data_IF_527363600844
#
_entry.id   IF_527363600844
#
_cell.length_a   1.000
_cell.length_b   1.000
_cell.length_c   1.000
_cell.angle_alpha   90.00
_cell.angle_beta   90.00
_cell.angle_gamma   90.00
#
_symmetry.space_group_name_H-M   'P 1'
#
loop_
_entity.id
_entity.type
_entity.pdbx_description
1 polymer ?
#
# COMPACT_ATOMS: atom_id res chain seq x y z
N UNK A 1 8.04 9.54 -13.19
CA UNK A 1 8.69 8.10 -12.92
C UNK A 1 6.97 7.34 -12.96
N UNK A 2 6.95 5.59 -12.75
CA UNK A 2 5.83 4.94 -12.29
C UNK A 2 5.89 5.10 -10.53
N UNK A 3 4.54 4.68 -10.26
CA UNK A 3 4.74 4.58 -8.50
C UNK A 3 3.81 3.05 -8.87
N UNK A 4 4.24 1.82 -7.94
CA UNK A 4 3.72 0.90 -7.69
C UNK A 4 3.23 1.13 -6.28
N UNK A 5 1.34 1.03 -6.29
CA UNK A 5 0.77 1.15 -4.55
C UNK A 5 0.64 -0.65 -4.28
N UNK A 6 1.04 -1.25 -3.40
CA UNK A 6 0.38 -2.52 -3.07
C UNK A 6 -0.94 -2.04 -2.00
N UNK A 7 -1.69 -2.42 -2.04
CA UNK A 7 -3.48 -2.31 -1.46
C UNK A 7 -3.36 -3.69 -1.07
N UNK A 8 -4.19 -4.43 0.30
CA UNK A 8 -4.72 -5.25 0.79
C UNK A 8 -6.46 -4.96 0.81
N UNK A 9 -6.89 -6.17 0.95
CA UNK A 9 -8.56 -6.28 1.53
C UNK A 9 -8.42 -6.97 2.38
N UNK A 10 -8.79 -6.31 3.43
CA UNK A 10 -8.79 -6.37 4.73
C UNK A 10 -10.51 -6.46 6.04
N UNK A 11 -10.25 -7.09 6.73
CA UNK A 11 -11.81 -6.36 7.83
C UNK A 11 -11.86 -5.25 8.13
N UNK A 12 -13.13 -4.57 7.78
CA UNK A 12 -13.39 -3.10 8.07
C UNK A 12 -12.76 -2.66 9.21
N UNK A 13 -12.26 -2.05 9.80
CA UNK A 13 -11.43 -1.60 11.03
C UNK A 13 -12.59 -1.04 11.98
N UNK A 14 -13.49 -0.74 11.82
CA UNK A 14 -15.25 -0.66 12.56
C UNK A 14 -15.70 -2.09 12.89
N UNK A 15 -15.68 -2.93 12.80
CA UNK A 15 -15.88 -4.29 12.27
C UNK A 15 -15.32 -4.97 13.96
N UNK A 16 -16.02 -5.37 14.59
CA UNK A 16 -15.75 -6.22 15.86
C UNK A 16 -15.12 -7.76 15.58
N UNK A 17 -14.18 -8.20 15.10
CA UNK A 17 -14.05 -9.31 14.99
C UNK A 17 -14.41 -10.38 15.90
N UNK A 18 -14.66 -11.50 15.48
CA UNK A 18 -15.02 -13.02 16.07
C UNK A 18 -14.07 -13.89 16.04
N UNK A 19 -13.36 -14.94 16.88
CA UNK A 19 -12.74 -16.17 16.96
C UNK A 19 -14.22 -17.23 16.23
N UNK A 20 -13.44 -18.15 15.53
CA UNK A 20 -14.18 -19.28 15.06
C UNK A 20 -14.38 -19.87 16.23
N UNK A 21 -15.74 -21.07 16.61
CA UNK A 21 -15.93 -21.68 17.51
C UNK A 21 -14.46 -22.62 17.58
N UNK A 22 -14.03 -23.46 16.50
CA UNK A 22 -12.99 -24.43 16.49
C UNK A 22 -11.72 -23.50 16.59
N UNK A 23 -11.09 -22.63 17.20
CA UNK A 23 -10.13 -21.89 17.15
C UNK A 23 -9.26 -21.82 15.89
N UNK A 24 -9.45 -22.01 15.15
CA UNK A 24 -9.02 -22.00 13.92
C UNK A 24 -8.77 -20.87 13.35
N UNK A 25 -8.91 -19.85 13.58
CA UNK A 25 -9.06 -18.24 12.76
C UNK A 25 -9.96 -17.53 13.18
N UNK A 26 -10.22 -16.51 12.13
CA UNK A 26 -11.71 -15.28 12.55
C UNK A 26 -12.57 -15.71 11.70
N UNK A 27 -13.85 -15.44 12.16
CA UNK A 27 -14.85 -15.59 11.27
C UNK A 27 -14.97 -13.94 10.40
N UNK A 28 -14.58 -14.51 8.68
CA UNK A 28 -14.65 -13.44 7.86
C UNK A 28 -16.11 -13.59 6.72
N UNK A 29 -17.36 -14.92 7.25
CA UNK A 29 -18.55 -14.83 6.84
C UNK A 29 -19.07 -13.43 7.06
N UNK A 30 -19.47 -13.06 6.02
CA UNK A 30 -20.43 -12.05 5.96
C UNK A 30 -20.18 -10.90 6.71
N UNK A 31 -18.67 -10.14 7.09
CA UNK A 31 -18.05 -9.21 7.29
C UNK A 31 -17.97 -8.33 6.30
N UNK A 32 -17.98 -6.95 6.65
CA UNK A 32 -17.52 -5.86 5.64
C UNK A 32 -15.68 -6.03 5.72
N UNK A 33 -15.94 -5.81 4.60
CA UNK A 33 -14.15 -5.72 3.96
C UNK A 33 -13.89 -4.81 3.21
N UNK A 34 -12.92 -4.14 3.48
CA UNK A 34 -12.35 -2.20 2.91
C UNK A 34 -10.82 -2.33 2.44
N UNK A 35 -10.30 -1.11 2.25
CA UNK A 35 -9.19 -1.08 1.88
C UNK A 35 -8.52 -1.37 3.49
N UNK A 36 -6.98 -1.39 3.44
CA UNK A 36 -6.52 -1.59 4.71
C UNK A 36 -6.44 0.02 5.05
N UNK A 37 -6.44 0.65 6.04
CA UNK A 37 -6.30 1.92 6.42
C UNK A 37 -4.87 1.98 5.88
N UNK A 38 -3.91 2.25 5.88
CA UNK A 38 -2.38 2.39 5.37
C UNK A 38 -2.27 2.61 4.57
N UNK A 39 -3.05 1.64 3.90
CA UNK A 39 -3.00 1.79 2.14
C UNK A 39 -3.45 2.63 1.51
N UNK A 40 -4.57 3.05 1.49
CA UNK A 40 -5.27 4.21 1.38
C UNK A 40 -4.74 5.72 1.64
N UNK A 41 -3.36 5.83 2.79
CA UNK A 41 -2.61 6.79 2.76
C UNK A 41 -1.72 6.80 1.71
N UNK A 42 -1.01 5.34 1.33
CA UNK A 42 -0.16 5.39 0.14
C UNK A 42 -0.87 5.70 -1.26
N UNK A 43 -2.16 5.23 -1.30
CA UNK A 43 -2.72 5.58 -2.61
C UNK A 43 -2.67 7.44 -2.28
N UNK A 44 -3.16 7.59 -1.49
CA UNK A 44 -3.70 8.83 -1.41
C UNK A 44 -2.51 9.85 -1.76
N UNK A 45 -1.12 9.43 -1.39
CA UNK A 45 0.68 10.06 -1.52
C UNK A 45 0.98 9.82 -2.97
N UNK A 46 0.70 8.83 -3.64
CA UNK A 46 1.16 8.16 -4.98
C UNK A 46 0.57 9.35 -5.81
N UNK A 47 -1.25 9.69 -5.63
CA UNK A 47 -1.80 10.47 -6.61
C UNK A 47 -1.44 11.62 -5.95
N UNK A 48 -0.98 12.78 -4.65
CA UNK A 48 -0.19 13.66 -4.83
C UNK A 48 0.64 14.04 -5.75
N UNK A 49 1.54 12.86 -5.09
CA UNK A 49 3.23 12.96 -6.41
C UNK A 49 2.99 12.92 -7.98
N UNK A 50 1.81 12.27 -8.29
CA UNK A 50 1.08 12.47 -9.24
C UNK A 50 1.17 13.58 -10.20
N UNK A 51 -0.16 14.45 -8.65
CA UNK A 51 -1.19 15.68 -9.41
C UNK A 51 0.70 17.14 -9.18
N UNK A 52 1.57 16.68 -8.71
CA UNK A 52 2.92 17.47 -8.63
C UNK A 52 3.87 17.36 -9.57
N UNK A 53 3.27 16.39 -10.23
CA UNK A 53 4.31 15.96 -11.92
C UNK A 53 5.03 15.45 -11.51
N UNK A 54 5.99 14.61 -10.48
CA UNK A 54 6.84 13.89 -10.03
C UNK A 54 6.49 12.45 -10.41
N UNK A 55 5.16 11.86 -10.59
CA UNK A 55 4.64 10.88 -11.05
C UNK A 55 3.92 10.44 -12.52
N UNK A 56 3.83 10.24 -13.43
CA UNK A 56 3.52 9.97 -14.65
C UNK A 56 2.16 8.23 -14.47
N UNK A 57 2.93 7.76 -14.12
CA UNK A 57 1.53 6.42 -13.81
C UNK A 57 1.60 5.94 -12.05
N UNK A 58 -0.06 5.72 -11.76
CA UNK A 58 0.17 5.17 -10.89
C UNK A 58 -0.63 3.77 -11.09
N UNK A 59 -0.12 2.56 -10.11
CA UNK A 59 -0.52 1.21 -9.98
C UNK A 59 -0.98 0.51 -9.28
N UNK A 60 -2.13 0.15 -8.79
CA UNK A 60 -2.73 -0.12 -7.25
C UNK A 60 -2.39 -2.02 -7.84
N UNK A 61 -2.03 -2.33 -6.78
CA UNK A 61 -1.63 -3.56 -6.87
C UNK A 61 -2.66 -4.77 -5.52
N UNK A 62 -3.08 -5.83 -5.87
CA UNK A 62 -3.93 -6.21 -4.82
C UNK A 62 -3.33 -7.76 -5.17
N UNK A 63 -2.67 -8.78 -3.93
CA UNK A 63 -2.70 -10.22 -4.25
C UNK A 63 -3.83 -10.74 -2.78
N UNK A 64 -4.64 -11.53 -3.45
CA UNK A 64 -5.17 -12.36 -2.81
C UNK A 64 -6.68 -12.72 -3.50
N UNK A 65 -7.99 -13.55 -3.24
CA UNK A 65 -8.50 -13.72 -3.59
C UNK A 65 -9.84 -12.80 -4.83
N UNK A 66 -10.44 -13.07 -5.42
CA UNK A 66 -11.15 -12.70 -6.70
C UNK A 66 -11.62 -11.55 -6.20
N UNK A 67 -12.21 -11.11 -4.86
CA UNK A 67 -12.72 -10.13 -3.83
C UNK A 67 -11.77 -9.20 -3.85
N UNK A 68 -10.88 -9.47 -3.65
CA UNK A 68 -9.48 -7.99 -3.94
C UNK A 68 -9.84 -7.14 -5.15
N UNK A 69 -10.29 -7.32 -5.97
CA UNK A 69 -10.62 -6.43 -7.04
C UNK A 69 -11.61 -5.18 -7.14
N UNK A 70 -12.43 -5.51 -5.80
CA UNK A 70 -13.19 -4.52 -5.03
C UNK A 70 -12.08 -3.83 -4.70
N UNK A 71 -11.22 -3.89 -3.56
CA UNK A 71 -10.16 -2.75 -3.35
C UNK A 71 -9.32 -1.92 -4.37
N UNK A 72 -8.72 -2.73 -5.65
CA UNK A 72 -8.34 -1.99 -6.70
C UNK A 72 -9.26 -1.37 -7.44
N UNK A 73 -10.75 -1.62 -7.84
CA UNK A 73 -11.73 -0.54 -7.85
C UNK A 73 -12.01 0.60 -7.10
N UNK A 74 -11.75 0.50 -5.98
CA UNK A 74 -11.83 1.62 -4.82
C UNK A 74 -10.46 2.44 -5.04
N UNK A 75 -9.23 1.92 -5.15
CA UNK A 75 -7.90 2.83 -5.80
C UNK A 75 -7.85 3.19 -7.34
N UNK A 76 -8.54 2.66 -7.48
CA UNK A 76 -8.94 3.20 -9.22
C UNK A 76 -9.68 4.68 -9.32
N UNK A 77 -11.14 4.60 -8.35
CA UNK A 77 -11.87 5.36 -8.22
C UNK A 77 -11.31 6.62 -7.19
N UNK A 78 -10.42 6.51 -6.39
CA UNK A 78 -9.67 7.27 -5.87
C UNK A 78 -8.42 8.35 -7.45
N UNK A 79 -8.22 7.60 -7.90
CA UNK A 79 -8.04 8.38 -9.05
C UNK A 79 -6.22 7.34 -9.82
N UNK A 80 -6.45 6.19 -9.04
CA UNK A 80 -5.13 5.32 -9.89
C UNK A 80 -5.69 4.75 -11.24
N UNK A 81 -4.09 4.68 -12.41
CA UNK A 81 -3.99 4.59 -13.19
C UNK A 81 -4.56 3.32 -14.02
N UNK A 82 -4.52 2.48 -13.38
CA UNK A 82 -4.67 1.01 -13.52
C UNK A 82 -4.40 -0.03 -11.94
N UNK A 83 -4.94 -1.06 -12.17
CA UNK A 83 -4.87 -2.17 -11.51
C UNK A 83 -4.10 -3.38 -12.08
N UNK A 84 -3.51 -3.92 -10.79
CA UNK A 84 -3.11 -5.93 -10.83
C UNK A 84 -3.69 -6.62 -9.54
N UNK A 85 -4.50 -7.36 -10.23
CA UNK A 85 -4.51 -8.48 -9.24
C UNK A 85 -3.87 -9.72 -9.34
N UNK A 86 -3.38 -10.14 -8.53
CA UNK A 86 -2.47 -11.28 -8.64
C UNK A 86 -3.52 -12.16 -8.00
N UNK A 87 -3.93 -13.24 -8.52
CA UNK A 87 -5.20 -13.97 -7.68
C UNK A 87 -4.58 -15.19 -6.96
N UNK A 88 -4.64 -15.47 -5.85
CA UNK A 88 -4.46 -16.30 -5.30
C UNK A 88 -5.63 -16.78 -3.74
N UNK A 89 -5.74 -18.53 -3.74
CA UNK A 89 -6.67 -18.46 -2.96
C UNK A 89 -5.78 -18.99 -2.08
N UNK A 90 -6.31 -18.62 -0.22
CA UNK A 90 -5.88 -18.30 1.13
C UNK A 90 -5.27 -17.73 1.71
N UNK A 91 -4.12 -17.79 2.42
CA UNK A 91 -3.44 -17.12 3.65
C UNK A 91 -2.12 -16.65 2.48
N UNK A 92 -1.85 -15.70 2.30
CA UNK A 92 -0.43 -15.22 1.75
C UNK A 92 0.30 -14.54 3.16
N UNK A 93 1.35 -15.02 3.26
CA UNK A 93 2.44 -14.23 4.06
C UNK A 93 3.21 -13.09 3.53
N UNK A 94 3.65 -12.21 4.48
CA UNK A 94 4.41 -11.27 3.91
C UNK A 94 5.57 -11.45 3.05
N UNK A 95 6.29 -12.93 3.22
CA UNK A 95 7.15 -12.82 2.32
C UNK A 95 6.48 -13.53 1.03
N UNK A 96 5.93 -13.99 1.04
CA UNK A 96 4.97 -14.30 -0.54
C UNK A 96 4.75 -13.33 -1.05
N UNK A 97 3.90 -12.37 -0.19
CA UNK A 97 3.72 -10.79 -0.79
C UNK A 97 4.88 -9.89 -1.43
N UNK A 98 6.29 -10.12 -0.85
CA UNK A 98 7.21 -9.11 -1.09
C UNK A 98 7.66 -9.90 -1.88
N UNK A 99 8.14 -11.60 -2.03
CA UNK A 99 8.40 -12.51 -3.67
C UNK A 99 7.75 -11.63 -4.66
N UNK A 100 6.57 -11.89 -4.68
CA UNK A 100 5.04 -11.45 -5.88
C UNK A 100 5.14 -10.30 -6.31
N UNK A 101 5.52 -8.97 -5.34
CA UNK A 101 5.92 -7.61 -5.60
C UNK A 101 6.89 -7.54 -6.27
N UNK A 102 8.08 -8.19 -5.70
CA UNK A 102 9.41 -7.92 -6.51
C UNK A 102 9.42 -8.57 -8.13
N UNK A 103 8.96 -9.67 -8.68
CA UNK A 103 8.03 -9.58 -10.13
C UNK A 103 7.57 -8.46 -10.28
N UNK A 104 6.78 -7.95 -9.47
CA UNK A 104 5.90 -7.00 -10.27
C UNK A 104 7.15 -5.55 -10.50
N UNK A 105 7.89 -5.40 -9.44
CA UNK A 105 8.09 -4.30 -9.32
C UNK A 105 9.51 -4.12 -10.77
N UNK A 106 10.03 -5.66 -11.24
CA UNK A 106 10.88 -6.19 -12.07
C UNK A 106 10.35 -5.85 -13.45
N UNK A 107 9.04 -6.15 -13.56
CA UNK A 107 8.40 -5.95 -14.94
C UNK A 107 7.52 -4.28 -15.55
N UNK A 108 7.69 -3.83 -13.70
CA UNK A 108 7.15 -2.52 -13.96
C UNK A 108 8.01 -1.37 -14.29
N UNK A 109 8.81 -1.78 -13.49
CA UNK A 109 10.70 -0.90 -13.72
C UNK A 109 9.98 0.54 -13.12
N UNK A 110 9.06 0.42 -11.53
CA UNK A 110 8.54 1.46 -11.18
C UNK A 110 10.06 2.71 -10.13
N UNK A 111 9.65 3.98 -10.00
CA UNK A 111 10.69 4.64 -9.67
C UNK A 111 10.81 4.74 -8.22
N UNK A 112 9.33 3.94 -7.51
CA UNK A 112 8.52 4.36 -6.03
C UNK A 112 7.84 3.10 -6.25
N UNK A 113 7.96 2.31 -5.00
CA UNK A 113 6.94 1.92 -4.26
C UNK A 113 6.35 2.31 -2.90
N UNK A 114 4.78 2.64 -2.54
CA UNK A 114 4.73 2.86 -1.84
C UNK A 114 3.86 2.20 -1.04
N UNK A 115 4.13 1.46 0.64
CA UNK A 115 2.99 0.73 0.87
C UNK A 115 2.67 1.01 2.36
N UNK A 116 1.19 0.91 2.40
CA UNK A 116 0.93 0.73 4.04
C UNK A 116 2.22 0.47 4.96
N UNK A 117 2.29 0.91 6.44
CA UNK A 117 3.06 0.58 7.40
C UNK A 117 2.70 -0.71 7.79
N UNK A 118 1.70 -1.29 7.78
CA UNK A 118 1.01 -2.67 8.35
C UNK A 118 -0.05 -3.26 7.89
N UNK A 119 -0.42 -3.99 7.80
CA UNK A 119 -2.16 -4.42 7.38
C UNK A 119 -2.58 -4.95 9.10
N UNK A 120 -4.01 -4.19 9.04
CA UNK A 120 -4.67 -4.38 10.20
C UNK A 120 -5.02 -6.01 11.32
N UNK A 121 -5.29 -6.97 9.81
CA UNK A 121 -5.44 -7.92 9.85
C UNK A 121 -4.14 -8.99 10.56
N UNK A 122 -3.12 -9.02 10.32
CA UNK A 122 -1.72 -9.61 10.90
C UNK A 122 -0.51 -8.93 11.19
N UNK A 123 -0.97 -7.29 11.57
CA UNK A 123 -0.21 -6.37 12.30
C UNK A 123 1.37 -6.75 12.30
N UNK A 124 1.57 -7.08 10.86
CA UNK A 124 3.39 -7.88 10.88
C UNK A 124 4.41 -6.72 10.24
N UNK A 125 3.92 -5.69 10.02
CA UNK A 125 4.65 -4.65 9.79
C UNK A 125 6.48 -5.45 9.00
N UNK A 126 5.84 -5.73 7.75
CA UNK A 126 6.99 -6.66 7.46
C UNK A 126 7.40 -6.10 5.53
N UNK A 127 6.19 -6.56 5.06
CA UNK A 127 6.04 -6.69 3.58
C UNK A 127 7.44 -5.44 3.28
N UNK A 128 7.02 -3.95 3.43
CA UNK A 128 8.01 -3.23 2.79
C UNK A 128 9.05 -3.78 3.17
N UNK A 129 9.13 -3.72 4.02
CA UNK A 129 11.38 -4.06 4.50
C UNK A 129 11.66 -5.31 3.59
N UNK A 130 10.49 -6.31 3.68
CA UNK A 130 11.12 -7.40 3.03
C UNK A 130 11.39 -7.49 1.45
N UNK A 131 10.09 -6.42 0.82
CA UNK A 131 10.17 -5.97 -0.26
C UNK A 131 11.79 -5.46 -0.86
N UNK A 132 12.25 -4.22 0.20
CA UNK A 132 13.69 -3.95 0.62
C UNK A 132 14.72 -4.36 -0.03
N UNK A 133 14.31 -5.54 1.00
CA UNK A 133 15.82 -6.76 1.07
C UNK A 133 15.74 -7.50 0.03
N UNK A 134 14.60 -7.68 -0.87
CA UNK A 134 14.87 -8.65 -1.66
C UNK A 134 15.15 -7.90 -3.07
N UNK A 135 14.61 -6.03 -3.21
CA UNK A 135 15.30 -5.79 -4.70
C UNK A 135 16.75 -5.09 -4.14
N UNK A 136 17.15 -4.53 -3.08
CA UNK A 136 18.75 -4.16 -2.73
C UNK A 136 18.50 -2.79 -2.78
N UNK A 137 16.68 -2.66 -3.31
CA UNK A 137 16.03 -1.18 -2.82
C UNK A 137 16.80 -0.47 -1.36
N UNK A 138 16.94 1.25 -1.23
CA UNK A 138 16.48 1.25 0.30
C UNK A 138 15.29 1.53 0.04
N UNK A 139 14.80 2.29 2.03
CA UNK A 139 13.49 2.06 2.75
C UNK A 139 13.50 3.29 3.61
N UNK A 140 12.47 3.54 3.39
CA UNK A 140 12.19 4.75 4.45
C UNK A 140 10.61 4.51 5.02
N UNK A 141 10.61 3.72 6.17
CA UNK A 141 9.76 3.18 6.93
C UNK A 141 9.15 4.45 7.78
N UNK A 142 7.76 4.02 7.67
CA UNK A 142 6.73 4.85 8.67
C UNK A 142 6.51 6.41 8.55
N UNK A 143 6.66 6.56 7.38
CA UNK A 143 6.75 8.11 6.81
C UNK A 143 5.77 9.24 7.10
N UNK A 144 6.15 10.31 7.32
CA UNK A 144 5.19 11.32 7.82
C UNK A 144 5.08 12.40 7.07
N UNK A 145 5.71 12.29 6.11
CA UNK A 145 6.19 13.37 5.37
C UNK A 145 7.21 13.03 4.21
N UNK A 146 6.57 13.34 2.66
CA UNK A 146 7.69 13.02 1.69
C UNK A 146 7.68 13.89 0.69
N UNK A 147 9.28 14.43 0.70
CA UNK A 147 9.39 15.21 -0.71
C UNK A 147 9.99 15.22 -1.40
N UNK A 148 10.18 14.62 -2.87
CA UNK A 148 10.69 14.19 -3.82
C UNK A 148 11.31 15.05 -4.73
N UNK A 149 12.55 15.20 -5.23
CA UNK A 149 13.22 16.26 -6.38
C UNK A 149 15.05 15.87 -6.43
N UNK A 150 15.24 16.11 -7.54
CA UNK A 150 16.37 15.67 -8.24
C UNK A 150 16.94 14.61 -8.01
N UNK A 151 16.25 13.50 -8.04
CA UNK A 151 16.44 12.38 -7.86
C UNK A 151 16.51 11.57 -6.81
N UNK A 152 16.35 12.30 -5.83
CA UNK A 152 16.27 12.18 -4.44
C UNK A 152 14.84 12.08 -3.66
N UNK A 153 14.54 11.41 -2.60
CA UNK A 153 13.39 12.02 -2.04
C UNK A 153 14.21 11.89 -0.09
N UNK A 154 13.83 13.15 0.68
CA UNK A 154 13.77 13.24 1.38
C UNK A 154 12.22 12.90 2.91
N UNK A 155 12.74 12.18 3.68
CA UNK A 155 11.77 11.40 3.86
C UNK A 155 11.43 12.11 5.51
N UNK A 156 10.96 12.27 6.08
CA UNK A 156 10.68 12.07 7.83
C UNK A 156 9.71 11.24 8.16
N UNK A 157 10.12 10.74 9.23
CA UNK A 157 9.75 9.38 9.53
C UNK A 157 9.13 9.73 10.65
N UNK A 158 8.42 8.94 11.73
CA UNK A 158 8.06 8.67 13.23
C UNK A 158 8.83 7.50 13.39
N UNK A 159 9.12 8.19 14.73
CA UNK A 159 10.16 6.66 15.66
C UNK A 159 9.47 7.30 16.74
N UNK A 160 9.81 6.31 17.87
CA UNK A 160 9.46 6.74 19.35
C UNK A 160 10.03 7.49 19.89
N UNK A 161 11.34 8.71 19.93
CA UNK A 161 11.43 9.58 20.15
C UNK A 161 11.00 11.14 19.58
N UNK A 162 10.25 10.31 18.38
CA UNK A 162 9.89 11.67 17.90
C UNK A 162 9.97 11.64 16.29
N UNK A 163 10.50 12.57 15.57
CA UNK A 163 11.01 12.58 13.74
C UNK A 163 12.26 12.24 13.27
N UNK A 164 12.49 11.57 12.84
CA UNK A 164 13.94 11.26 12.08
C UNK A 164 13.49 11.49 10.77
N UNK A 165 14.53 13.04 9.65
CA UNK A 165 14.42 12.93 8.40
C UNK A 165 15.86 12.22 7.91
N UNK A 166 15.50 11.41 7.06
CA UNK A 166 16.62 10.72 6.56
C UNK A 166 16.50 10.95 4.39
N UNK A 167 17.12 11.09 3.85
CA UNK A 167 17.32 11.26 2.41
C UNK A 167 17.68 9.72 1.89
N UNK A 168 17.46 9.24 0.76
CA UNK A 168 17.76 8.52 -0.14
C UNK A 168 17.81 8.82 -1.64
N UNK A 169 18.19 7.65 -2.57
CA UNK A 169 18.46 8.01 -4.01
C UNK A 169 16.83 7.13 -4.07
N UNK A 170 16.43 7.53 -5.47
CA UNK A 170 15.66 6.43 -6.12
C UNK A 170 16.16 5.73 -7.01
N UNK A 171 16.21 4.83 -7.31
CA UNK A 171 14.32 3.81 -6.96
C UNK A 171 14.39 3.59 -5.15
N UNK A 172 13.22 3.68 -4.36
CA UNK A 172 13.22 3.32 -2.98
C UNK A 172 11.79 2.54 -3.03
N UNK A 173 11.84 2.47 -1.14
CA UNK A 173 10.45 2.35 -1.12
C UNK A 173 9.73 2.54 -0.23
N UNK A 174 9.06 3.43 0.26
CA UNK A 174 8.19 3.69 1.17
C UNK A 174 7.17 2.86 2.13
N UNK A 175 7.13 3.16 3.18
CA UNK A 175 6.21 2.59 4.12
C UNK A 175 5.28 3.80 4.57
N UNK A 176 4.47 3.86 4.57
CA UNK A 176 3.18 5.32 5.51
C UNK A 176 2.88 5.29 6.90
N UNK A 177 3.03 6.11 7.73
CA UNK A 177 2.41 6.05 8.94
C UNK A 177 1.03 6.97 8.23
N UNK A 178 0.09 6.37 9.36
CA UNK A 178 -1.21 7.45 9.49
C UNK A 178 -0.92 8.74 9.48
N UNK A 179 -0.41 9.62 9.75
CA UNK A 179 0.08 10.83 10.13
C UNK A 179 0.37 11.37 8.27
N UNK A 180 0.59 11.17 7.19
CA UNK A 180 1.16 11.34 6.31
C UNK A 180 0.20 12.44 5.70
N UNK A 181 -0.85 11.67 5.58
CA UNK A 181 -2.18 12.58 4.78
C UNK A 181 -3.39 12.15 5.48
N UNK A 182 -4.18 12.33 4.42
CA UNK A 182 -5.80 12.50 4.65
C UNK A 182 -6.39 11.83 3.54
N UNK A 183 -6.72 10.73 2.98
CA UNK A 183 -6.77 10.45 1.87
C UNK A 183 -8.65 10.82 1.36
N UNK A 184 -8.05 11.03 -0.20
CA UNK A 184 -9.84 11.42 -0.25
C UNK A 184 -10.78 10.58 -0.59
N UNK A 185 -11.91 11.19 -0.24
CA UNK A 185 -13.17 10.12 -0.92
C UNK A 185 -13.14 10.37 -2.44
N UNK A 186 -13.27 9.16 -2.98
CA UNK A 186 -13.38 8.91 -4.09
C UNK A 186 -15.09 9.48 -4.81
N UNK A 187 -14.88 10.47 -5.52
CA UNK A 187 -16.91 10.68 -5.79
C UNK A 187 -17.37 10.15 -6.60
N UNK A 188 -18.57 9.94 -6.98
CA UNK A 188 -19.55 9.08 -7.40
C UNK A 188 -19.17 9.51 -9.17
N UNK A 189 -18.83 9.90 -9.69
CA UNK A 189 -18.46 9.93 -10.92
C UNK A 189 -17.25 9.33 -11.44
N UNK A 190 -16.18 9.00 -10.50
CA UNK A 190 -15.05 8.25 -10.52
C UNK A 190 -15.26 7.05 -10.29
N UNK A 191 -16.14 6.74 -9.35
CA UNK A 191 -16.97 4.88 -9.25
C UNK A 191 -17.00 5.14 -9.77
N UNK A 192 -17.80 5.22 -10.87
CA UNK A 192 -18.82 4.87 -12.09
C UNK A 192 -17.88 4.94 -13.43
N UNK A 193 -16.88 5.30 -13.23
CA UNK A 193 -15.41 5.22 -14.29
C UNK A 193 -14.78 3.88 -13.58
N UNK A 194 -14.26 4.30 -12.56
CA UNK A 194 -13.75 2.55 -12.12
C UNK A 194 -13.80 1.49 -12.54
#
# INVERSE_FOLDING_TARGET
MKIVVPVKRVVDYNVKIRVKADGSGVELANVKMSMNPFDEIAIEEALRLKEAGKASEVIAVSIGPAQAQETIRTALAMGADRGILVKVDGIVEPLAVAKILKGIVEAEEPGLVILGKQAIDDDANQTGQMLSALLGWSQATFASKVEIGDGKAKITREVDGGLQTIESKLPLIITTDLRLNEPRYASLPNIMKA
#
